data_IF_662651054816
#
_entry.id   IF_662651054816
#
_cell.length_a   1.000
_cell.length_b   1.000
_cell.length_c   1.000
_cell.angle_alpha   90.00
_cell.angle_beta   90.00
_cell.angle_gamma   90.00
#
_symmetry.space_group_name_H-M   'P 1'
#
loop_
_entity.id
_entity.type
_entity.pdbx_description
1 polymer ?
#
# COMPACT_ATOMS: atom_id res chain seq x y z
N UNK A 1 -21.00 -12.64 9.10
CA UNK A 1 -20.24 -13.08 10.78
C UNK A 1 -18.90 -11.90 10.46
N UNK A 2 -19.05 -10.91 10.85
CA UNK A 2 -17.87 -9.61 10.60
C UNK A 2 -17.12 -10.07 12.03
N UNK A 3 -16.04 -10.91 11.10
CA UNK A 3 -14.55 -11.07 11.91
C UNK A 3 -13.73 -9.64 11.67
N UNK A 4 -13.28 -9.37 13.20
CA UNK A 4 -12.31 -8.40 12.71
C UNK A 4 -10.75 -8.58 12.52
N UNK A 5 -10.71 -8.39 11.00
CA UNK A 5 -9.61 -9.19 10.33
C UNK A 5 -8.53 -7.87 10.43
N UNK A 6 -6.80 -7.92 11.06
CA UNK A 6 -6.22 -7.47 11.00
C UNK A 6 -5.85 -6.69 9.88
N UNK A 7 -5.78 -5.17 9.42
CA UNK A 7 -5.54 -4.27 8.50
C UNK A 7 -4.26 -4.29 8.25
N UNK A 8 -3.15 -5.10 8.52
CA UNK A 8 -1.32 -5.13 8.32
C UNK A 8 -2.11 -6.92 7.61
N UNK A 9 -2.59 -7.78 7.95
CA UNK A 9 -2.23 -8.88 7.19
C UNK A 9 -3.31 -9.04 5.73
N UNK A 10 -3.05 -9.14 4.86
CA UNK A 10 -3.82 -9.42 3.57
C UNK A 10 -3.70 -10.65 3.47
N UNK A 11 -5.07 -11.22 2.96
CA UNK A 11 -5.47 -12.42 3.31
C UNK A 11 -5.00 -12.93 1.39
N UNK A 12 -4.28 -14.08 1.33
CA UNK A 12 -3.02 -14.54 0.99
C UNK A 12 -4.67 -15.68 0.78
N UNK A 13 -5.90 -15.93 -0.14
CA UNK A 13 -6.87 -17.14 -0.81
C UNK A 13 -5.84 -17.77 -0.98
N UNK A 14 -6.38 -19.13 -0.17
CA UNK A 14 -5.67 -20.36 -0.73
C UNK A 14 -5.79 -20.34 -2.22
N UNK A 15 -4.81 -21.36 -2.36
CA UNK A 15 -4.49 -21.47 -4.25
C UNK A 15 -5.20 -22.42 -4.48
N UNK A 16 -6.77 -22.67 -5.28
CA UNK A 16 -7.52 -23.28 -5.23
C UNK A 16 -7.87 -23.72 -6.52
N UNK A 17 -7.78 -24.92 -6.87
CA UNK A 17 -8.09 -25.38 -8.49
C UNK A 17 -8.48 -26.73 -8.50
N UNK A 18 -10.12 -26.76 -8.49
CA UNK A 18 -10.41 -28.53 -8.68
C UNK A 18 -10.07 -28.86 -10.30
N UNK A 19 -9.80 -29.82 -10.27
CA UNK A 19 -9.38 -31.01 -11.19
C UNK A 19 -10.77 -30.74 -12.08
N UNK A 20 -10.25 -30.88 -13.81
CA UNK A 20 -11.34 -30.26 -14.28
C UNK A 20 -11.36 -29.16 -14.95
N UNK A 21 -10.82 -28.16 -13.98
CA UNK A 21 -11.12 -26.33 -14.67
C UNK A 21 -10.73 -26.07 -16.11
N UNK A 22 -11.40 -25.36 -16.15
CA UNK A 22 -10.64 -24.44 -17.48
C UNK A 22 -10.00 -23.53 -16.99
N UNK A 23 -8.61 -23.16 -16.96
CA UNK A 23 -7.58 -22.36 -16.77
C UNK A 23 -7.07 -21.53 -18.04
N UNK A 24 -6.89 -20.17 -17.91
CA UNK A 24 -6.46 -19.45 -18.88
C UNK A 24 -4.64 -18.78 -17.99
N UNK A 25 -3.91 -19.45 -18.88
CA UNK A 25 -2.22 -19.03 -18.36
C UNK A 25 -2.08 -18.33 -19.14
N UNK A 26 -1.80 -17.14 -18.73
CA UNK A 26 -0.60 -16.27 -19.45
C UNK A 26 0.60 -16.28 -19.17
N UNK A 27 1.42 -16.33 -20.49
CA UNK A 27 2.66 -17.48 -20.35
C UNK A 27 3.32 -16.08 -20.62
N UNK A 28 4.55 -15.77 -19.59
CA UNK A 28 5.94 -15.16 -20.47
C UNK A 28 6.97 -15.40 -21.42
N UNK A 29 6.32 -15.13 -22.74
CA UNK A 29 7.09 -15.97 -23.88
C UNK A 29 8.44 -15.92 -24.05
N UNK A 30 9.13 -15.15 -23.66
CA UNK A 30 10.99 -14.33 -23.30
C UNK A 30 11.43 -15.45 -21.97
N UNK A 31 10.48 -16.41 -20.81
CA UNK A 31 11.36 -16.42 -19.92
C UNK A 31 10.63 -18.20 -19.68
N UNK A 32 9.50 -18.74 -20.37
CA UNK A 32 8.41 -19.66 -20.37
C UNK A 32 8.13 -19.83 -19.28
N UNK A 33 7.51 -18.55 -17.90
CA UNK A 33 7.33 -19.12 -16.74
C UNK A 33 5.86 -18.75 -17.10
N UNK A 34 5.31 -19.08 -16.10
CA UNK A 34 3.37 -18.70 -15.96
C UNK A 34 3.46 -17.33 -15.06
N UNK A 35 2.75 -15.96 -15.79
CA UNK A 35 3.15 -14.90 -14.72
C UNK A 35 1.18 -14.77 -14.35
N UNK A 36 0.56 -14.82 -15.07
CA UNK A 36 -1.23 -14.89 -14.08
C UNK A 36 -1.56 -16.39 -14.60
N UNK A 37 -3.06 -16.37 -13.87
CA UNK A 37 -3.51 -17.63 -14.16
C UNK A 37 -5.08 -16.72 -14.13
N UNK A 38 -6.09 -17.65 -14.99
CA UNK A 38 -7.29 -17.38 -14.56
C UNK A 38 -8.29 -18.29 -14.52
N UNK A 39 -9.50 -18.74 -13.80
CA UNK A 39 -9.93 -20.01 -13.61
C UNK A 39 -11.32 -19.62 -14.43
N UNK A 40 -11.59 -19.92 -15.08
CA UNK A 40 -12.95 -19.30 -15.51
C UNK A 40 -14.08 -20.09 -14.97
N UNK A 41 -14.12 -20.97 -14.27
CA UNK A 41 -15.10 -21.81 -13.28
C UNK A 41 -15.55 -21.06 -11.98
N UNK A 42 -14.93 -20.28 -11.36
CA UNK A 42 -14.50 -19.75 -10.54
C UNK A 42 -14.11 -18.09 -10.49
N UNK A 43 -13.52 -17.56 -11.57
CA UNK A 43 -13.58 -16.62 -12.30
C UNK A 43 -12.38 -15.59 -11.06
N UNK A 44 -11.41 -16.47 -10.48
CA UNK A 44 -10.37 -16.20 -9.27
C UNK A 44 -9.08 -16.17 -10.59
N UNK A 45 -8.52 -14.95 -10.67
CA UNK A 45 -7.12 -14.41 -11.02
C UNK A 45 -5.91 -14.31 -10.10
N UNK A 46 -5.08 -14.68 -10.43
CA UNK A 46 -3.64 -15.04 -9.31
C UNK A 46 -3.11 -14.82 -10.55
N UNK A 47 -1.86 -13.72 -9.95
CA UNK A 47 -0.49 -13.40 -10.55
C UNK A 47 0.43 -13.67 -9.68
N UNK A 48 1.26 -13.91 -10.32
CA UNK A 48 2.85 -14.96 -9.77
C UNK A 48 3.45 -13.18 -10.15
N UNK A 49 4.52 -12.63 -9.32
CA UNK A 49 5.33 -11.67 -9.04
C UNK A 49 6.69 -11.79 -9.46
N UNK A 50 6.95 -11.88 -10.63
CA UNK A 50 8.68 -12.14 -11.26
C UNK A 50 9.36 -11.24 -11.00
N UNK A 51 10.66 -10.89 -10.33
CA UNK A 51 11.35 -10.35 -10.06
C UNK A 51 11.83 -8.74 -9.43
N UNK A 52 12.13 -7.85 -9.96
CA UNK A 52 11.55 -6.55 -9.05
C UNK A 52 10.84 -5.84 -9.79
N UNK A 53 9.56 -6.64 -9.73
CA UNK A 53 8.12 -6.02 -9.60
C UNK A 53 7.97 -5.41 -8.46
N UNK A 54 7.51 -4.26 -8.17
CA UNK A 54 7.42 -3.68 -6.60
C UNK A 54 5.59 -3.91 -6.76
N UNK A 55 4.95 -4.83 -6.21
CA UNK A 55 3.30 -5.08 -5.51
C UNK A 55 2.77 -4.22 -5.07
N UNK A 56 1.96 -3.81 -6.15
CA UNK A 56 0.52 -3.07 -5.50
C UNK A 56 0.11 -2.84 -4.06
N UNK A 57 0.45 -4.21 -3.28
CA UNK A 57 -0.16 -4.11 -1.79
C UNK A 57 1.14 -3.54 -1.10
N UNK A 58 2.57 -3.99 -1.35
CA UNK A 58 3.59 -3.37 -1.16
C UNK A 58 3.63 -1.69 -0.44
N UNK A 59 3.56 -1.13 -1.56
CA UNK A 59 3.25 0.24 -1.71
C UNK A 59 1.97 0.62 -0.49
N UNK A 60 1.04 -0.12 -0.95
CA UNK A 60 -0.24 0.35 -0.22
C UNK A 60 0.07 0.28 1.71
N UNK A 61 0.73 -1.11 1.84
CA UNK A 61 1.46 -1.32 2.96
C UNK A 61 2.54 0.13 3.61
N UNK A 62 3.38 0.03 2.22
CA UNK A 62 4.41 1.51 3.10
C UNK A 62 3.22 2.23 3.57
N UNK A 63 2.89 3.56 2.39
CA UNK A 63 1.92 4.21 2.95
C UNK A 63 1.14 3.87 4.42
N UNK A 64 0.41 3.09 4.72
CA UNK A 64 -0.40 2.54 6.21
C UNK A 64 0.86 3.20 7.03
N UNK A 65 2.34 2.19 6.77
CA UNK A 65 3.17 2.22 7.92
C UNK A 65 3.74 3.88 8.08
N UNK A 66 3.80 5.08 6.94
CA UNK A 66 4.48 6.16 7.02
C UNK A 66 3.10 7.06 8.16
N UNK A 67 1.96 6.96 7.51
CA UNK A 67 0.98 7.14 7.93
C UNK A 67 0.98 7.09 9.80
N UNK A 68 0.94 6.06 10.17
CA UNK A 68 1.07 5.33 11.52
C UNK A 68 2.36 5.67 12.30
N UNK A 69 3.57 5.98 11.73
CA UNK A 69 4.72 7.05 12.48
C UNK A 69 4.66 7.99 12.26
N UNK A 70 3.75 9.05 11.52
CA UNK A 70 3.32 10.66 11.34
C UNK A 70 2.39 10.35 12.52
N UNK A 71 1.38 9.81 12.87
CA UNK A 71 0.74 9.78 13.98
C UNK A 71 1.14 9.48 15.36
N UNK A 72 2.54 8.97 15.38
CA UNK A 72 2.71 8.87 16.44
C UNK A 72 3.90 9.51 16.89
N UNK A 73 4.67 10.46 16.07
CA UNK A 73 5.31 11.14 16.03
C UNK A 73 4.54 12.43 16.40
N UNK A 74 3.04 12.87 15.44
CA UNK A 74 2.19 13.93 16.42
C UNK A 74 1.62 13.65 17.94
N UNK A 75 1.34 12.94 18.39
CA UNK A 75 1.29 12.20 19.72
C UNK A 75 2.07 12.55 20.40
N UNK A 76 3.45 12.16 20.09
CA UNK A 76 4.45 12.70 20.64
C UNK A 76 4.68 14.39 21.25
N UNK A 77 4.49 15.01 20.10
CA UNK A 77 4.66 16.33 20.05
C UNK A 77 3.34 16.89 20.73
N UNK A 78 2.24 16.32 20.89
CA UNK A 78 1.47 17.00 21.71
C UNK A 78 1.74 16.30 23.20
N UNK A 79 1.94 15.29 23.51
CA UNK A 79 2.99 15.42 25.13
C UNK A 79 3.26 16.09 25.22
N UNK A 80 4.49 16.39 24.66
CA UNK A 80 5.60 16.86 24.85
C UNK A 80 4.83 18.80 25.08
N UNK A 81 4.18 19.15 24.35
CA UNK A 81 3.28 20.50 24.30
C UNK A 81 2.39 20.92 25.94
N UNK A 82 1.79 19.90 26.08
CA UNK A 82 1.02 19.33 26.98
C UNK A 82 1.68 19.37 28.60
N UNK A 83 2.97 18.61 28.41
CA UNK A 83 3.76 18.76 29.32
C UNK A 83 4.28 20.36 29.71
N UNK A 84 4.65 21.08 28.63
CA UNK A 84 5.58 21.79 28.94
C UNK A 84 4.13 23.24 29.35
N UNK A 85 3.12 22.88 28.67
CA UNK A 85 1.92 23.53 29.43
C UNK A 85 1.77 23.57 30.98
N UNK A 86 1.73 22.49 31.07
CA UNK A 86 1.38 21.63 32.77
C UNK A 86 2.46 22.15 33.59
N UNK A 87 3.78 22.51 33.23
CA UNK A 87 5.35 22.62 33.82
C UNK A 87 4.72 24.55 34.28
N UNK A 88 4.35 25.55 33.61
CA UNK A 88 4.16 26.69 33.81
C UNK A 88 3.33 27.11 35.11
N UNK A 89 4.30 27.46 36.07
CA UNK A 89 4.02 28.40 37.37
C UNK A 89 2.81 29.46 37.15
N UNK A 90 1.63 28.81 37.40
CA UNK A 90 0.34 29.30 37.03
C UNK A 90 -0.73 28.72 36.04
N UNK A 91 -1.68 29.68 35.86
CA UNK A 91 -2.60 29.37 34.65
C UNK A 91 -2.18 29.73 33.48
N UNK A 92 -2.16 28.73 32.21
CA UNK A 92 -1.12 29.15 31.25
C UNK A 92 -2.22 30.57 30.62
N UNK A 93 -1.34 31.46 30.00
CA UNK A 93 -1.43 32.53 29.36
C UNK A 93 -1.84 32.66 27.72
N UNK A 94 -2.54 33.39 27.50
CA UNK A 94 -2.69 33.61 26.23
C UNK A 94 -1.63 33.47 24.81
N UNK A 95 -0.25 33.80 25.64
CA UNK A 95 0.85 33.79 24.83
C UNK A 95 1.35 32.64 25.04
N UNK A 96 1.55 31.62 25.91
CA UNK A 96 1.60 30.34 25.98
C UNK A 96 0.89 29.94 24.91
N UNK A 97 -0.60 29.83 25.02
CA UNK A 97 -1.20 29.27 23.81
C UNK A 97 -0.79 29.12 22.57
N UNK A 98 -0.84 30.47 22.26
CA UNK A 98 -0.52 31.02 21.00
C UNK A 98 1.18 30.38 20.66
N UNK A 99 2.08 29.74 21.52
CA UNK A 99 3.11 29.38 21.34
C UNK A 99 3.24 28.00 20.94
N UNK A 100 2.61 27.19 21.65
CA UNK A 100 1.99 26.09 21.75
C UNK A 100 1.71 25.49 20.67
N UNK A 101 0.53 26.05 20.42
CA UNK A 101 -0.26 26.19 18.27
C UNK A 101 0.57 26.51 17.14
N UNK A 102 2.15 27.35 17.60
CA UNK A 102 2.63 27.63 16.53
C UNK A 102 3.46 26.82 16.32
N UNK A 103 4.20 26.06 17.39
CA UNK A 103 5.11 25.28 17.91
C UNK A 103 4.87 23.88 17.37
N UNK A 104 2.89 23.65 17.53
CA UNK A 104 2.66 21.75 17.01
C UNK A 104 2.56 22.15 15.51
N UNK A 105 2.05 23.47 15.12
CA UNK A 105 1.87 23.88 13.51
C UNK A 105 3.31 23.69 12.64
N UNK A 106 3.97 23.79 13.77
CA UNK A 106 5.65 24.24 12.54
C UNK A 106 5.69 22.54 12.45
N UNK A 107 6.32 21.59 13.83
CA UNK A 107 6.66 20.34 13.99
C UNK A 107 5.50 19.97 13.24
N UNK A 108 4.54 19.88 12.75
CA UNK A 108 3.48 18.97 11.96
C UNK A 108 3.88 19.42 10.69
N UNK A 109 3.98 20.46 9.86
CA UNK A 109 4.40 20.61 8.58
C UNK A 109 5.44 20.15 8.32
N UNK A 110 6.59 20.19 9.23
CA UNK A 110 7.99 19.94 9.16
C UNK A 110 7.77 18.35 8.86
N UNK A 111 7.39 17.42 9.59
CA UNK A 111 7.09 16.17 9.41
C UNK A 111 6.48 15.89 8.23
N UNK A 112 5.45 16.76 7.75
CA UNK A 112 4.32 16.38 6.55
C UNK A 112 5.32 16.26 5.23
N UNK A 113 6.34 17.45 5.32
CA UNK A 113 7.22 17.58 4.51
C UNK A 113 8.15 16.70 4.16
N UNK A 114 8.85 16.35 4.98
CA UNK A 114 9.75 15.10 4.97
C UNK A 114 9.22 13.95 4.39
N UNK A 115 7.80 13.48 5.49
CA UNK A 115 6.79 12.34 5.09
C UNK A 115 6.75 12.11 3.49
N UNK A 116 6.23 13.33 2.92
CA UNK A 116 5.79 13.41 1.57
C UNK A 116 7.01 13.45 0.93
N UNK A 117 8.28 13.70 0.82
CA UNK A 117 9.13 13.66 0.45
C UNK A 117 9.91 12.18 -0.02
N UNK A 118 9.80 11.89 1.16
CA UNK A 118 10.02 10.35 1.61
C UNK A 118 8.91 9.23 0.25
N UNK A 119 7.51 9.77 0.77
CA UNK A 119 7.25 8.63 -0.38
C UNK A 119 6.70 9.55 -1.64
N UNK A 120 6.96 10.67 -1.95
CA UNK A 120 7.25 10.90 -3.14
C UNK A 120 8.74 10.20 -4.15
N UNK A 121 10.02 10.65 -3.20
CA UNK A 121 10.52 9.46 -3.81
C UNK A 121 10.35 8.07 -3.99
N UNK A 122 9.68 7.14 -3.17
CA UNK A 122 9.40 5.85 -3.22
C UNK A 122 8.41 5.59 -4.30
N UNK A 123 7.39 6.77 -4.56
CA UNK A 123 7.00 6.60 -5.98
C UNK A 123 7.67 6.77 -7.47
N UNK A 124 8.55 7.45 -7.26
CA UNK A 124 9.48 7.69 -8.39
C UNK A 124 10.55 6.91 -8.56
N UNK A 125 10.92 6.31 -7.66
CA UNK A 125 11.59 5.07 -8.06
C UNK A 125 11.09 3.79 -8.37
N UNK A 126 9.67 3.56 -7.85
CA UNK A 126 8.84 2.70 -8.33
C UNK A 126 8.30 2.85 -9.43
N UNK A 127 7.76 4.24 -10.59
CA UNK A 127 7.94 4.18 -11.41
C UNK A 127 8.66 4.21 -12.29
N UNK A 128 9.82 4.46 -12.22
CA UNK A 128 11.10 4.44 -12.52
C UNK A 128 11.60 2.59 -12.76
N UNK A 129 11.45 1.75 -11.63
CA UNK A 129 11.33 0.73 -11.95
C UNK A 129 10.48 -0.44 -12.89
N UNK A 130 9.04 0.36 -13.04
CA UNK A 130 7.74 -0.40 -13.80
C UNK A 130 9.08 0.39 -15.06
N UNK A 131 9.37 1.70 -15.20
CA UNK A 131 9.56 2.02 -17.07
C UNK A 131 10.63 1.44 -17.41
N UNK A 132 11.60 1.15 -16.74
CA UNK A 132 13.11 0.72 -17.26
C UNK A 132 13.24 -0.74 -17.02
N UNK A 133 11.78 -1.72 -15.91
CA UNK A 133 12.52 -2.96 -16.06
C UNK A 133 11.17 -3.75 -17.26
N UNK A 134 11.69 -4.10 -17.92
CA UNK A 134 10.53 -5.13 -19.17
C UNK A 134 9.46 -5.98 -18.17
N UNK A 135 10.30 -6.41 -17.33
CA UNK A 135 9.49 -7.77 -16.13
C UNK A 135 8.41 -6.63 -15.45
N UNK A 136 8.73 -6.15 -14.71
CA UNK A 136 7.43 -4.90 -13.95
C UNK A 136 6.44 -4.48 -15.16
N UNK A 137 6.94 -3.82 -15.95
CA UNK A 137 5.93 -2.81 -17.14
C UNK A 137 5.00 -4.59 -17.87
N UNK A 138 5.25 -5.52 -17.91
CA UNK A 138 4.93 -6.84 -18.24
C UNK A 138 4.01 -7.66 -16.74
N UNK A 139 4.36 -7.32 -16.19
CA UNK A 139 3.45 -7.32 -14.47
C UNK A 139 2.07 -6.73 -14.62
N UNK A 140 2.50 -5.19 -14.95
CA UNK A 140 1.61 -4.50 -14.88
C UNK A 140 0.80 -4.42 -15.85
N UNK A 141 0.67 -5.02 -17.21
CA UNK A 141 -0.27 -5.53 -18.16
C UNK A 141 -1.06 -6.84 -18.29
N UNK A 142 0.01 -7.69 -17.14
CA UNK A 142 -1.24 -9.26 -17.17
C UNK A 142 -2.00 -8.61 -15.91
N UNK A 143 -1.54 -7.84 -15.03
CA UNK A 143 -2.32 -7.34 -14.17
C UNK A 143 -4.07 -6.58 -14.82
N UNK A 144 -3.75 -5.91 -15.51
CA UNK A 144 -4.69 -5.46 -16.13
C UNK A 144 -5.64 -6.43 -17.19
N UNK A 145 -4.71 -6.79 -17.99
CA UNK A 145 -5.56 -7.65 -18.70
C UNK A 145 -6.58 -8.57 -17.67
N UNK A 146 -6.53 -9.79 -16.48
CA UNK A 146 -6.82 -10.26 -15.63
C UNK A 146 -7.94 -9.44 -14.93
N UNK A 147 -7.52 -7.87 -14.48
CA UNK A 147 -8.94 -7.21 -14.46
C UNK A 147 -9.89 -6.81 -15.25
N UNK A 148 -9.53 -6.98 -16.53
CA UNK A 148 -10.20 -6.84 -17.48
C UNK A 148 -11.20 -7.81 -17.72
N UNK A 149 -10.68 -9.40 -18.14
CA UNK A 149 -11.04 -10.15 -17.77
C UNK A 149 -12.37 -10.91 -16.62
N UNK A 150 -11.76 -10.55 -15.55
CA UNK A 150 -12.78 -10.23 -14.50
C UNK A 150 -14.34 -9.30 -14.73
N UNK A 151 -13.78 -8.22 -15.35
CA UNK A 151 -14.82 -7.29 -15.08
C UNK A 151 -15.85 -7.39 -16.47
N UNK A 152 -15.58 -8.16 -17.54
CA UNK A 152 -16.25 -8.86 -18.45
C UNK A 152 -17.09 -9.74 -18.01
N UNK A 153 -16.68 -10.85 -17.13
CA UNK A 153 -17.68 -11.48 -16.39
C UNK A 153 -18.63 -11.13 -15.82
N UNK A 154 -18.48 -9.82 -14.82
CA UNK A 154 -19.67 -9.19 -13.96
C UNK A 154 -18.35 -9.25 -12.61
N UNK A 155 -17.59 -9.86 -12.48
CA UNK A 155 -16.82 -10.05 -11.00
C UNK A 155 -15.58 -8.60 -10.41
N UNK A 156 -15.43 -8.49 -9.39
CA UNK A 156 -14.80 -7.76 -8.81
C UNK A 156 -13.35 -7.60 -9.50
N UNK A 157 -13.09 -5.83 -9.03
CA UNK A 157 -11.37 -6.06 -9.71
C UNK A 157 -10.09 -6.57 -8.98
N UNK A 158 -10.54 -7.23 -7.97
CA UNK A 158 -9.74 -7.68 -7.33
C UNK A 158 -8.74 -8.77 -7.94
N UNK A 159 -7.50 -8.75 -7.96
CA UNK A 159 -6.46 -9.73 -8.23
C UNK A 159 -5.27 -10.28 -7.59
N UNK A 160 -5.62 -12.10 -7.22
CA UNK A 160 -4.87 -12.19 -6.02
C UNK A 160 -3.23 -12.47 -6.52
N UNK A 161 -2.48 -12.13 -5.47
CA UNK A 161 -0.75 -12.64 -5.80
C UNK A 161 -0.72 -13.62 -5.02
N UNK A 162 0.05 -14.32 -6.13
CA UNK A 162 0.47 -15.76 -5.29
C UNK A 162 2.26 -15.52 -5.39
N UNK A 163 2.64 -15.84 -3.71
CA UNK A 163 3.98 -15.96 -4.45
C UNK A 163 4.39 -17.36 -4.38
#
# INVERSE_FOLDING_TARGET
MTEDINPLFFRSHPFFIAGEDAVNLIVNQQKGVITGLYNERDHSAYLKPDGMAVSSQQVKMMYKVFTGIFLVMMLMVMIFICHDLWSIKGTPDKWDWLHAAKSLGGMALMFLMVISGILLLTEVVTLLVRKKSAGAARFVFVRQMLIQLRLRNGKNTVVQEIN
#
